data_IF_157967218960
#
_entry.id   IF_157967218960
#
_cell.length_a   1.000
_cell.length_b   1.000
_cell.length_c   1.000
_cell.angle_alpha   90.00
_cell.angle_beta   90.00
_cell.angle_gamma   90.00
#
_symmetry.space_group_name_H-M   'P 1'
#
loop_
_entity.id
_entity.type
_entity.pdbx_description
1 polymer ?
#
# COMPACT_ATOMS: atom_id res chain seq x y z
N UNK A 1 49.28 -79.76 -42.28
CA UNK A 1 48.41 -79.91 -41.27
C UNK A 1 47.80 -78.31 -40.71
N UNK A 2 47.16 -77.83 -40.77
CA UNK A 2 46.61 -75.89 -40.51
C UNK A 2 45.36 -76.52 -39.94
N UNK A 3 44.94 -76.36 -38.63
CA UNK A 3 43.62 -76.33 -38.33
C UNK A 3 43.09 -75.07 -38.04
N UNK A 4 42.50 -74.52 -39.03
CA UNK A 4 42.12 -72.83 -38.29
C UNK A 4 40.79 -72.61 -37.66
N UNK A 5 40.86 -72.15 -36.38
CA UNK A 5 39.74 -72.21 -35.60
C UNK A 5 38.99 -70.73 -36.02
N UNK A 6 38.12 -70.69 -36.49
CA UNK A 6 36.51 -69.96 -36.56
C UNK A 6 36.21 -69.39 -35.40
N UNK A 7 36.90 -68.30 -34.66
CA UNK A 7 35.99 -67.58 -33.84
C UNK A 7 34.47 -67.44 -34.00
N UNK A 8 33.86 -67.51 -33.69
CA UNK A 8 32.75 -66.81 -34.07
C UNK A 8 32.10 -65.79 -33.08
N UNK A 9 31.99 -64.39 -33.32
CA UNK A 9 32.00 -63.00 -32.77
C UNK A 9 30.52 -63.45 -31.93
N UNK A 10 30.97 -63.37 -30.40
CA UNK A 10 29.99 -63.24 -29.59
C UNK A 10 29.35 -61.74 -29.82
N UNK A 11 27.88 -61.84 -29.72
CA UNK A 11 26.87 -60.99 -30.47
C UNK A 11 26.58 -60.85 -28.48
N UNK A 12 27.58 -59.88 -28.18
CA UNK A 12 27.26 -59.85 -26.59
C UNK A 12 25.81 -58.78 -26.43
N UNK A 13 25.47 -58.24 -27.46
CA UNK A 13 23.99 -57.02 -27.32
C UNK A 13 23.34 -58.64 -27.48
N UNK A 14 23.20 -59.88 -27.99
CA UNK A 14 21.84 -60.75 -28.17
C UNK A 14 21.74 -61.27 -26.71
N UNK A 15 22.80 -61.76 -25.78
CA UNK A 15 22.24 -61.93 -24.63
C UNK A 15 21.68 -61.23 -23.51
N UNK A 16 21.80 -60.01 -23.76
CA UNK A 16 20.93 -59.23 -22.99
C UNK A 16 19.50 -58.50 -23.25
N UNK A 17 18.98 -59.04 -24.45
CA UNK A 17 17.76 -57.66 -24.95
C UNK A 17 17.05 -58.60 -23.91
N UNK A 18 16.71 -59.73 -23.60
CA UNK A 18 15.57 -59.94 -22.36
C UNK A 18 15.71 -58.52 -20.93
N UNK A 19 16.86 -58.34 -20.71
CA UNK A 19 17.31 -57.43 -20.15
C UNK A 19 16.52 -55.70 -19.88
N UNK A 20 16.65 -55.72 -21.03
CA UNK A 20 15.98 -54.17 -21.89
C UNK A 20 14.53 -54.32 -21.86
N UNK A 21 13.93 -55.48 -22.21
CA UNK A 21 12.42 -55.71 -21.98
C UNK A 21 12.28 -56.09 -20.43
N UNK A 22 12.62 -56.17 -19.96
CA UNK A 22 12.18 -56.11 -18.48
C UNK A 22 12.47 -54.89 -18.06
N UNK A 23 13.60 -53.83 -18.42
CA UNK A 23 13.37 -52.48 -17.90
C UNK A 23 12.44 -51.75 -18.65
N UNK A 24 12.12 -52.19 -19.74
CA UNK A 24 10.83 -51.42 -20.22
C UNK A 24 10.05 -51.66 -19.61
N UNK A 25 9.76 -52.51 -19.46
CA UNK A 25 8.33 -53.10 -18.63
C UNK A 25 8.36 -52.44 -17.74
N UNK A 26 9.39 -52.40 -16.68
CA UNK A 26 9.62 -52.02 -15.17
C UNK A 26 9.37 -49.80 -15.41
N UNK A 27 9.63 -49.64 -16.74
CA UNK A 27 9.53 -48.06 -16.66
C UNK A 27 8.25 -47.94 -17.43
N UNK A 28 7.46 -48.55 -18.31
CA UNK A 28 6.24 -48.71 -18.50
C UNK A 28 4.82 -48.74 -17.03
N UNK A 29 5.51 -49.58 -16.33
CA UNK A 29 4.80 -49.78 -14.96
C UNK A 29 4.55 -48.87 -14.49
N UNK A 30 5.94 -48.58 -13.82
CA UNK A 30 6.82 -47.27 -13.22
C UNK A 30 5.48 -45.94 -13.65
N UNK A 31 5.21 -45.81 -14.84
CA UNK A 31 4.68 -44.67 -15.35
C UNK A 31 3.35 -44.70 -15.44
N UNK A 32 2.43 -46.26 -15.37
CA UNK A 32 1.41 -46.04 -15.24
C UNK A 32 0.98 -46.27 -13.47
N UNK A 33 1.55 -46.60 -13.16
CA UNK A 33 1.10 -47.19 -10.94
C UNK A 33 1.67 -44.97 -10.64
N UNK A 34 2.53 -44.41 -11.20
CA UNK A 34 2.43 -43.06 -10.73
C UNK A 34 1.52 -42.31 -10.76
N UNK A 35 0.21 -42.10 -11.08
CA UNK A 35 -1.19 -41.40 -11.19
C UNK A 35 -1.54 -42.17 -10.42
N UNK A 36 -1.64 -43.22 -9.26
CA UNK A 36 -2.68 -43.88 -8.97
C UNK A 36 -1.96 -43.88 -7.21
N UNK A 37 -0.70 -43.43 -6.58
CA UNK A 37 0.01 -43.21 -5.12
C UNK A 37 0.33 -42.14 -5.57
N UNK A 38 0.40 -41.09 -5.86
CA UNK A 38 0.08 -39.40 -5.47
C UNK A 38 -1.06 -38.93 -4.66
N UNK A 39 -1.25 -38.88 -3.49
CA UNK A 39 -1.66 -38.10 -2.85
C UNK A 39 -2.23 -37.41 -3.36
N UNK A 40 -3.82 -36.88 -4.21
CA UNK A 40 -4.09 -36.05 -4.41
C UNK A 40 -3.97 -34.84 -3.65
N UNK A 41 -3.11 -33.58 -3.43
CA UNK A 41 -3.03 -32.49 -2.58
C UNK A 41 -4.65 -31.83 -2.80
N UNK A 42 -4.99 -31.57 -1.75
CA UNK A 42 -6.40 -31.01 -1.27
C UNK A 42 -6.34 -29.63 -1.98
N UNK A 43 -7.41 -29.98 -2.77
CA UNK A 43 -7.57 -28.25 -3.71
C UNK A 43 -7.25 -27.18 -2.80
N UNK A 44 -6.80 -25.93 -3.36
CA UNK A 44 -6.47 -24.91 -2.06
C UNK A 44 -8.30 -24.44 -1.60
N UNK A 45 -8.23 -24.34 -0.36
CA UNK A 45 -9.32 -24.05 -0.21
C UNK A 45 -9.70 -22.35 -1.44
N UNK A 46 -11.16 -22.49 -1.84
CA UNK A 46 -11.58 -21.68 -2.02
C UNK A 46 -11.17 -19.97 -1.45
N UNK A 47 -11.19 -18.79 -2.32
CA UNK A 47 -10.91 -17.58 -1.44
C UNK A 47 -12.40 -17.79 -0.70
N UNK A 48 -12.36 -17.57 0.32
CA UNK A 48 -13.54 -17.11 1.61
C UNK A 48 -13.43 -15.74 0.78
N UNK A 49 -14.46 -15.33 0.21
CA UNK A 49 -14.62 -13.84 0.31
C UNK A 49 -15.12 -13.07 1.46
N UNK A 50 -14.01 -12.40 2.16
CA UNK A 50 -13.96 -11.65 3.30
C UNK A 50 -15.21 -10.76 2.85
N UNK A 51 -16.05 -10.68 3.54
CA UNK A 51 -16.69 -9.48 2.93
C UNK A 51 -16.49 -8.29 3.61
N UNK A 52 -15.75 -7.20 2.32
CA UNK A 52 -15.49 -6.01 1.80
C UNK A 52 -16.44 -4.83 3.35
N UNK A 53 -16.00 -4.84 4.52
CA UNK A 53 -16.71 -4.07 5.10
C UNK A 53 -16.70 -2.79 3.96
N UNK A 54 -18.22 -2.03 4.30
CA UNK A 54 -17.69 -0.44 2.99
C UNK A 54 -16.79 0.20 4.04
N UNK A 55 -15.47 0.60 2.78
CA UNK A 55 -14.76 1.65 3.35
C UNK A 55 -15.79 2.96 3.11
N UNK A 56 -15.72 3.56 4.35
CA UNK A 56 -16.26 4.61 4.12
C UNK A 56 -15.47 5.70 3.12
N UNK A 57 -15.95 5.99 2.20
CA UNK A 57 -15.50 7.43 0.94
C UNK A 57 -16.01 8.39 1.45
N UNK A 58 -14.86 9.29 2.17
CA UNK A 58 -14.62 10.72 2.35
C UNK A 58 -14.89 11.19 1.33
N UNK A 59 -15.81 12.11 0.83
CA UNK A 59 -15.60 13.21 -0.09
C UNK A 59 -15.22 14.48 0.12
N UNK A 60 -13.83 14.61 -0.33
CA UNK A 60 -13.40 16.25 -0.20
C UNK A 60 -13.33 16.79 -0.61
N UNK A 61 -13.63 18.41 -0.29
CA UNK A 61 -13.53 19.57 -0.93
C UNK A 61 -12.37 20.01 -1.88
N UNK A 62 -12.29 20.45 -2.68
CA UNK A 62 -11.39 20.95 -3.56
C UNK A 62 -11.63 22.10 -4.31
N UNK A 63 -10.58 22.52 -5.35
CA UNK A 63 -10.62 23.92 -6.03
C UNK A 63 -9.12 24.07 -6.38
N UNK A 64 -8.93 25.45 -6.44
CA UNK A 64 -7.50 25.97 -6.76
C UNK A 64 -6.30 25.71 -6.25
N UNK A 65 -6.92 25.47 -4.73
CA UNK A 65 -5.96 25.02 -3.64
C UNK A 65 -6.77 24.30 -2.60
N UNK A 66 -5.41 23.14 -2.43
CA UNK A 66 -6.44 21.88 -1.67
C UNK A 66 -5.02 21.53 -0.76
N UNK A 67 -5.27 21.53 0.27
CA UNK A 67 -4.46 20.88 1.46
C UNK A 67 -4.57 19.44 1.95
N UNK A 68 -4.39 18.41 1.50
CA UNK A 68 -4.83 16.84 2.49
C UNK A 68 -3.74 16.14 2.87
N UNK A 69 -3.70 16.52 4.67
CA UNK A 69 -3.34 15.49 5.65
C UNK A 69 -3.86 14.19 5.84
N UNK A 70 -2.77 12.99 5.46
CA UNK A 70 -3.30 11.74 5.60
C UNK A 70 -2.42 10.90 6.48
N UNK A 71 -2.66 10.02 7.29
CA UNK A 71 -1.63 9.23 8.18
C UNK A 71 -2.40 8.03 8.65
N UNK A 72 -1.47 6.70 8.86
CA UNK A 72 -2.27 5.34 9.47
C UNK A 72 -1.82 5.01 10.67
N UNK A 73 -2.60 5.61 11.73
CA UNK A 73 -2.74 5.39 12.97
C UNK A 73 -3.89 6.11 13.45
N UNK A 74 -4.13 5.63 14.65
CA UNK A 74 -5.11 6.18 15.19
C UNK A 74 -4.83 7.64 16.06
N UNK A 75 -3.81 8.39 15.74
CA UNK A 75 -3.20 9.43 16.67
C UNK A 75 -4.24 10.51 15.84
N UNK A 76 -4.19 11.45 16.61
CA UNK A 76 -5.19 12.81 16.31
C UNK A 76 -4.08 13.86 16.09
N UNK A 77 -3.60 14.09 14.37
CA UNK A 77 -3.05 14.76 13.96
C UNK A 77 -3.79 15.78 13.59
N UNK A 78 -3.14 17.54 13.44
CA UNK A 78 -4.44 18.69 12.86
C UNK A 78 -2.53 19.22 11.53
N UNK A 79 -4.35 19.25 10.66
CA UNK A 79 -3.40 20.00 9.37
C UNK A 79 -3.47 21.49 9.89
N UNK A 80 -2.37 22.59 9.53
CA UNK A 80 -2.72 24.11 9.74
C UNK A 80 -2.32 24.53 8.39
N UNK A 81 -2.96 25.00 7.95
CA UNK A 81 -2.37 25.71 6.43
C UNK A 81 -2.80 27.47 7.17
N UNK A 82 -1.73 28.29 6.64
CA UNK A 82 -1.82 30.03 6.74
C UNK A 82 -1.61 30.46 5.54
N UNK A 83 -2.87 31.02 5.06
CA UNK A 83 -3.19 31.57 3.82
C UNK A 83 -1.90 33.12 3.30
N UNK A 84 -1.83 33.63 2.39
CA UNK A 84 -1.09 34.99 1.74
C UNK A 84 -1.68 36.11 2.76
N UNK A 85 -2.99 36.05 3.49
CA UNK A 85 -3.73 37.05 4.24
C UNK A 85 -2.75 37.02 5.90
N UNK A 86 -1.97 35.98 6.12
CA UNK A 86 -1.94 35.43 7.82
C UNK A 86 -2.59 34.79 7.99
N UNK A 87 -4.18 34.62 7.66
CA UNK A 87 -4.99 34.10 8.39
C UNK A 87 -4.83 32.57 8.66
N UNK A 88 -5.18 31.45 9.51
CA UNK A 88 -4.35 30.21 10.08
C UNK A 88 -6.16 29.95 9.92
N UNK A 89 -5.90 28.90 9.05
CA UNK A 89 -6.97 27.37 9.16
C UNK A 89 -6.52 26.43 9.51
N UNK A 90 -7.48 25.53 10.75
CA UNK A 90 -7.37 24.40 11.52
C UNK A 90 -8.26 24.24 12.50
N UNK A 91 -8.60 23.33 13.34
CA UNK A 91 -9.92 22.72 14.25
C UNK A 91 -10.11 23.90 14.69
N UNK A 92 -9.49 24.75 15.32
CA UNK A 92 -10.20 26.00 16.09
C UNK A 92 -10.78 27.03 15.14
N UNK A 93 -10.27 26.81 14.24
CA UNK A 93 -10.53 28.35 13.32
C UNK A 93 -10.99 27.60 11.87
N UNK A 94 -11.45 26.92 11.59
CA UNK A 94 -12.21 26.25 10.26
C UNK A 94 -12.30 27.02 8.94
N UNK A 95 -12.55 28.25 8.73
CA UNK A 95 -12.69 29.02 7.62
C UNK A 95 -12.05 30.05 8.24
N UNK A 96 -11.69 30.95 6.69
CA UNK A 96 -10.75 32.28 6.72
C UNK A 96 -11.54 33.16 5.75
N UNK A 97 -11.20 34.43 6.13
CA UNK A 97 -11.77 35.17 5.08
C UNK A 97 -11.64 35.34 3.49
N UNK A 98 -10.38 34.69 3.30
CA UNK A 98 -9.91 34.11 2.01
C UNK A 98 -10.65 33.35 1.12
N UNK A 99 -11.78 32.51 1.81
CA UNK A 99 -12.67 31.67 1.44
C UNK A 99 -11.95 29.96 1.75
N UNK A 100 -11.15 29.46 2.70
CA UNK A 100 -10.29 28.62 2.78
C UNK A 100 -11.14 28.14 3.82
N UNK A 101 -11.35 26.48 3.91
CA UNK A 101 -12.04 25.80 4.85
C UNK A 101 -11.39 24.28 5.28
N UNK A 102 -11.89 24.20 6.08
CA UNK A 102 -11.11 22.81 6.81
C UNK A 102 -12.58 21.99 6.79
N UNK A 103 -13.45 20.93 5.71
CA UNK A 103 -13.91 20.38 5.84
C UNK A 103 -14.06 18.39 6.17
N UNK A 104 -12.94 18.34 6.43
CA UNK A 104 -12.79 16.91 7.17
C UNK A 104 -12.12 17.05 8.21
N UNK A 105 -12.38 16.39 9.17
CA UNK A 105 -11.23 16.55 10.52
C UNK A 105 -11.25 15.40 10.92
N UNK A 106 -10.40 14.36 11.32
CA UNK A 106 -10.25 13.37 11.39
C UNK A 106 -9.66 12.96 12.82
N UNK A 107 -10.09 11.57 13.48
CA UNK A 107 -9.62 11.49 14.85
C UNK A 107 -9.42 12.48 16.08
N UNK A 108 -10.58 13.71 15.86
CA UNK A 108 -10.68 14.85 16.60
C UNK A 108 -10.64 14.67 18.51
N UNK A 109 -9.82 14.78 19.07
CA UNK A 109 -9.75 14.26 20.44
C UNK A 109 -9.90 12.97 20.85
N UNK A 110 -9.42 12.25 20.04
CA UNK A 110 -9.61 11.08 19.94
C UNK A 110 -10.70 10.15 19.67
N UNK A 111 -11.63 10.86 19.57
CA UNK A 111 -13.19 10.41 18.71
C UNK A 111 -13.48 10.10 17.45
N UNK A 112 -13.91 8.91 17.15
CA UNK A 112 -14.73 8.39 16.34
C UNK A 112 -13.46 7.45 15.84
N UNK A 113 -12.14 6.98 16.27
CA UNK A 113 -11.05 6.45 15.62
C UNK A 113 -11.21 5.85 13.83
N UNK A 114 -10.39 6.09 13.40
CA UNK A 114 -9.95 5.20 12.12
C UNK A 114 -8.36 5.14 11.53
N UNK A 115 -8.15 3.98 11.38
CA UNK A 115 -6.73 4.14 11.25
C UNK A 115 -6.36 4.12 9.72
N UNK A 116 -7.17 5.07 9.10
CA UNK A 116 -6.87 6.09 7.56
C UNK A 116 -7.24 7.50 7.72
N UNK A 117 -6.96 7.85 8.51
CA UNK A 117 -7.61 9.24 8.86
C UNK A 117 -7.25 10.47 7.86
N UNK A 118 -7.95 11.17 7.89
CA UNK A 118 -7.68 12.01 6.33
C UNK A 118 -8.01 13.62 7.32
N UNK A 119 -7.48 14.53 6.93
CA UNK A 119 -7.87 16.13 7.15
C UNK A 119 -7.69 17.05 5.75
N UNK A 120 -8.46 18.03 5.24
CA UNK A 120 -8.83 18.90 4.02
C UNK A 120 -8.74 19.77 4.34
N UNK A 121 -8.15 20.89 3.63
CA UNK A 121 -8.23 22.31 3.65
C UNK A 121 -8.57 23.03 2.53
N UNK A 122 -9.07 23.62 2.02
CA UNK A 122 -9.32 23.75 0.34
C UNK A 122 -9.89 25.39 0.60
N UNK A 123 -9.66 25.75 -0.67
CA UNK A 123 -10.46 27.08 -1.53
C UNK A 123 -10.72 26.49 -2.89
N UNK A 124 -11.92 27.17 -3.17
CA UNK A 124 -13.14 26.31 -3.89
C UNK A 124 -12.42 27.26 -5.23
N UNK A 125 -12.54 27.08 -6.46
CA UNK A 125 -12.01 27.42 -7.95
C UNK A 125 -12.15 28.84 -7.97
N UNK A 126 -11.30 29.98 -8.27
CA UNK A 126 -11.71 31.00 -8.58
C UNK A 126 -11.04 31.85 -6.79
N UNK A 127 -11.76 31.36 -5.61
CA UNK A 127 -11.71 32.08 -4.61
C UNK A 127 -10.07 32.13 -3.90
N UNK A 128 -9.02 30.89 -3.94
CA UNK A 128 -7.45 31.00 -3.54
C UNK A 128 -6.84 32.01 -3.67
N UNK A 129 -6.81 32.90 -2.47
CA UNK A 129 -5.54 34.42 -3.08
C UNK A 129 -4.38 34.10 -3.79
N UNK A 130 -3.65 34.37 -4.52
CA UNK A 130 -2.34 34.62 -4.80
C UNK A 130 -1.15 34.89 -3.45
N UNK A 131 0.03 34.14 -3.53
CA UNK A 131 0.84 34.68 -2.37
C UNK A 131 1.44 33.16 -2.00
N UNK A 132 1.83 33.85 -0.94
CA UNK A 132 2.43 32.32 -0.06
C UNK A 132 1.56 31.92 1.56
N UNK A 133 1.62 29.88 1.10
CA UNK A 133 1.24 29.50 1.79
C UNK A 133 1.93 29.00 2.96
N UNK A 134 1.42 28.74 4.23
CA UNK A 134 2.64 28.19 4.76
C UNK A 134 1.65 26.81 5.55
N UNK A 135 2.48 25.56 5.26
CA UNK A 135 1.61 24.38 5.77
C UNK A 135 2.40 23.43 7.35
N UNK A 136 1.64 23.41 7.99
CA UNK A 136 2.04 22.75 9.46
C UNK A 136 1.40 21.58 9.68
N UNK A 137 1.77 20.50 10.36
CA UNK A 137 0.93 19.69 11.25
C UNK A 137 1.52 19.93 12.51
N UNK A 138 -0.01 19.70 13.37
CA UNK A 138 0.43 19.47 15.25
C UNK A 138 -0.08 18.40 15.26
N UNK A 139 0.75 17.84 16.07
CA UNK A 139 0.47 16.62 17.01
C UNK A 139 -0.07 16.83 18.58
N UNK A 140 -1.78 16.76 18.06
CA UNK A 140 -2.62 17.22 18.90
C UNK A 140 -2.42 16.34 20.26
N UNK A 141 -3.00 14.98 19.88
CA UNK A 141 -3.02 13.87 21.10
C UNK A 141 -3.05 11.97 20.27
N UNK A 142 -1.89 11.84 21.50
CA UNK A 142 -1.86 10.44 21.32
C UNK A 142 -2.58 9.65 21.68
N UNK A 143 -3.49 8.97 20.75
CA UNK A 143 -4.83 8.56 20.80
C UNK A 143 -4.46 6.77 20.95
N UNK A 144 -2.96 6.07 20.65
CA UNK A 144 -2.37 4.99 20.86
C UNK A 144 -1.33 4.61 21.13
N UNK A 145 -0.61 3.48 21.50
CA UNK A 145 0.47 2.97 22.62
C UNK A 145 1.83 3.74 21.59
N UNK A 146 1.96 3.69 19.98
CA UNK A 146 2.60 4.17 19.53
C UNK A 146 2.81 5.59 19.68
N UNK A 147 4.11 6.52 19.93
CA UNK A 147 3.58 7.87 19.56
C UNK A 147 4.50 8.41 18.07
N UNK A 148 5.54 7.59 17.67
CA UNK A 148 5.70 7.93 16.12
C UNK A 148 4.64 7.85 14.89
N UNK A 149 4.27 9.00 14.28
CA UNK A 149 3.12 9.25 13.56
C UNK A 149 3.91 9.52 12.05
N UNK A 150 4.24 8.90 11.38
CA UNK A 150 4.50 9.10 9.92
C UNK A 150 2.75 9.35 9.14
N UNK A 151 3.66 10.59 7.91
CA UNK A 151 2.07 11.60 7.69
C UNK A 151 2.86 11.63 6.10
N UNK A 152 1.86 12.08 5.84
CA UNK A 152 2.05 12.74 4.09
C UNK A 152 0.95 14.29 4.16
N UNK A 153 1.48 14.96 3.64
CA UNK A 153 0.53 15.79 2.91
C UNK A 153 0.70 16.10 1.53
N UNK A 154 -0.82 16.05 0.91
CA UNK A 154 -1.02 16.25 -0.93
C UNK A 154 -0.97 17.52 -0.61
N UNK A 155 -0.43 19.05 -1.64
CA UNK A 155 -0.73 19.97 -1.94
C UNK A 155 -1.26 19.79 -3.88
N UNK A 156 -2.72 20.62 -3.60
CA UNK A 156 -2.67 20.87 -5.17
C UNK A 156 -3.07 22.13 -5.02
N UNK A 157 -2.28 22.76 -6.26
CA UNK A 157 -2.22 23.93 -6.56
C UNK A 157 -2.23 24.12 -7.76
N UNK A 158 -3.34 24.51 -8.22
CA UNK A 158 -3.56 25.09 -9.82
C UNK A 158 -3.84 24.02 -10.49
N UNK A 159 -3.76 23.19 -10.18
CA UNK A 159 -4.02 21.50 -10.85
C UNK A 159 -2.68 20.85 -10.80
N UNK A 160 -1.96 21.18 -10.07
CA UNK A 160 -0.60 20.54 -9.94
C UNK A 160 -0.41 20.04 -8.55
N UNK A 161 -0.20 19.09 -8.13
CA UNK A 161 0.10 17.87 -6.85
C UNK A 161 1.44 17.74 -6.74
N UNK A 162 1.64 18.22 -5.65
CA UNK A 162 3.00 18.07 -4.77
C UNK A 162 2.57 16.99 -3.26
N UNK A 163 3.88 15.99 -3.15
CA UNK A 163 3.58 15.67 -1.95
C UNK A 163 4.48 15.62 -0.63
N UNK A 164 4.41 15.58 0.02
CA UNK A 164 5.04 16.17 1.59
C UNK A 164 4.97 14.69 2.62
N UNK A 165 5.96 14.02 3.36
CA UNK A 165 6.05 13.15 4.00
C UNK A 165 6.97 13.46 5.43
N UNK A 166 6.36 13.40 6.61
CA UNK A 166 7.26 13.72 7.89
C UNK A 166 6.54 12.52 8.87
N UNK A 167 7.27 12.84 10.19
CA UNK A 167 7.30 12.03 11.03
C UNK A 167 6.92 12.57 12.52
N UNK A 168 5.57 13.12 13.16
CA UNK A 168 5.76 13.40 14.61
C UNK A 168 5.79 12.57 15.45
N UNK A 169 6.66 12.72 16.55
CA UNK A 169 6.52 12.06 17.76
C UNK A 169 6.57 12.38 19.15
N UNK A 170 5.98 13.77 19.69
CA UNK A 170 5.88 14.88 20.33
C UNK A 170 4.56 15.36 20.65
N UNK A 171 3.49 14.86 21.67
CA UNK A 171 2.51 15.57 21.71
C UNK A 171 2.77 17.33 22.38
N UNK A 172 1.80 17.57 21.21
CA UNK A 172 1.61 19.16 21.26
C UNK A 172 2.82 19.63 20.32
N UNK A 173 3.28 19.01 19.59
CA UNK A 173 4.40 20.01 18.85
C UNK A 173 4.02 20.02 17.29
N UNK A 174 4.19 21.34 16.82
CA UNK A 174 3.78 21.49 15.73
C UNK A 174 5.15 21.71 14.82
N UNK A 175 5.25 20.62 13.69
CA UNK A 175 6.17 20.86 12.48
C UNK A 175 5.75 21.90 11.21
N UNK A 176 6.49 22.43 10.77
CA UNK A 176 6.35 23.24 9.89
C UNK A 176 6.81 22.13 8.72
N UNK A 177 6.27 21.87 7.38
CA UNK A 177 6.20 20.92 6.70
C UNK A 177 6.62 21.65 5.55
N UNK A 178 6.27 22.49 4.65
CA UNK A 178 6.24 22.87 3.61
C UNK A 178 5.53 24.61 3.05
N UNK A 179 6.50 25.43 2.45
CA UNK A 179 5.78 26.70 2.11
C UNK A 179 5.87 26.66 0.46
N UNK A 180 4.64 27.16 -0.22
CA UNK A 180 4.65 27.33 -1.50
C UNK A 180 3.95 28.91 -1.86
N UNK A 181 4.22 29.32 -3.20
CA UNK A 181 3.62 30.56 -3.91
C UNK A 181 3.01 29.85 -5.01
N UNK A 182 1.50 30.53 -4.73
CA UNK A 182 0.23 30.78 -6.08
C UNK A 182 0.36 32.21 -7.06
#
# INVERSE_FOLDING_TARGET
MHEEWWERPVCYLCDYWWAFLLALVLILTGWFTRDYWLPTSPAPPSPTSVPSTPTRVVTLGTGDVQVTLLWNSTNDLDLWVVDPQGEAIYFGHQTSLSGGLLDVDANAGCQNLTTQPVENIFWLAGEAPQGGYVLSVNYFRQCEAVAATPFTIRALVDGQMQEFTGVVNIEKETVDVYRFER
#
